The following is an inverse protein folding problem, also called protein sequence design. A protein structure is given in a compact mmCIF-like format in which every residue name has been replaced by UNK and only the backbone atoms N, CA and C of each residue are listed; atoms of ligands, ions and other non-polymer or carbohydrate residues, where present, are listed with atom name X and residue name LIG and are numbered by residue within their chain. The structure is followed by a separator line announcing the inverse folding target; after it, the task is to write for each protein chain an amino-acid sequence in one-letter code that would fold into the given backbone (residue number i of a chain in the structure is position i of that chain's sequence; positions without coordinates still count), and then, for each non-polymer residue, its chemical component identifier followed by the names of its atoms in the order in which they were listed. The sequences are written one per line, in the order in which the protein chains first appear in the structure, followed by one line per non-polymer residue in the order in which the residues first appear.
data_IF_629437055114
#
_entry.id   IF_629437055114
#
_cell.length_a   1.000
_cell.length_b   1.000
_cell.length_c   1.000
_cell.angle_alpha   90.00
_cell.angle_beta   90.00
_cell.angle_gamma   90.00
#
_symmetry.space_group_name_H-M   'P 1'
#
loop_
_entity.id
_entity.type
_entity.pdbx_description
1 polymer ?
#
# COMPACT_ATOMS: atom_id res chain seq x y z
N UNK A 1 45.52 10.88 -19.17
CA UNK A 1 44.39 9.48 -19.34
C UNK A 1 42.64 9.77 -19.40
N UNK A 2 42.52 10.63 -17.64
CA UNK A 2 40.96 11.60 -17.40
C UNK A 2 40.67 11.80 -18.88
N UNK A 3 41.32 13.11 -19.72
CA UNK A 3 40.86 13.44 -20.50
C UNK A 3 40.15 13.06 -21.61
N UNK A 4 40.95 11.69 -21.86
CA UNK A 4 40.09 10.54 -22.84
C UNK A 4 39.40 9.90 -22.97
N UNK A 5 39.03 9.57 -21.35
CA UNK A 5 37.72 9.18 -20.95
C UNK A 5 36.21 10.54 -21.32
N UNK A 6 36.50 11.52 -21.23
CA UNK A 6 35.58 12.39 -21.21
C UNK A 6 34.81 12.15 -22.47
N UNK A 7 35.31 11.91 -23.49
CA UNK A 7 34.73 11.56 -24.92
C UNK A 7 33.86 10.40 -25.14
N UNK A 8 34.43 9.36 -24.24
CA UNK A 8 33.67 8.54 -24.46
C UNK A 8 33.13 7.98 -22.96
N UNK A 9 31.56 8.52 -22.54
CA UNK A 9 30.60 8.48 -21.73
C UNK A 9 30.43 7.48 -20.79
N UNK A 10 30.19 6.34 -22.01
CA UNK A 10 29.44 4.88 -22.06
C UNK A 10 30.36 4.48 -20.74
N UNK A 11 32.06 4.65 -21.83
CA UNK A 11 33.08 3.69 -20.66
C UNK A 11 33.48 4.42 -19.92
N UNK A 12 33.15 5.46 -19.57
CA UNK A 12 33.65 6.10 -17.91
C UNK A 12 32.50 5.77 -17.09
N UNK A 13 31.34 5.77 -17.95
CA UNK A 13 30.18 5.40 -16.03
C UNK A 13 30.15 4.09 -16.24
N UNK A 14 30.52 3.04 -17.06
CA UNK A 14 30.64 1.37 -16.74
C UNK A 14 32.37 1.34 -15.77
N UNK A 15 33.18 2.15 -16.37
CA UNK A 15 34.62 1.64 -15.73
C UNK A 15 34.62 2.61 -14.40
N UNK A 16 33.84 3.38 -14.11
CA UNK A 16 34.35 4.39 -12.81
C UNK A 16 33.48 4.65 -12.05
N UNK A 17 32.05 5.72 -12.77
CA UNK A 17 31.21 6.28 -12.39
C UNK A 17 30.25 5.31 -11.26
N UNK A 18 30.11 4.16 -12.14
CA UNK A 18 29.21 3.69 -11.70
C UNK A 18 29.60 2.86 -10.11
N UNK A 19 30.83 2.57 -10.10
CA UNK A 19 30.96 2.20 -8.67
C UNK A 19 31.16 3.33 -7.65
N UNK A 20 31.59 4.38 -8.24
CA UNK A 20 31.37 6.08 -7.64
C UNK A 20 30.22 6.00 -6.78
N UNK A 21 29.54 6.34 -7.92
CA UNK A 21 27.73 6.34 -7.58
C UNK A 21 27.45 5.24 -6.63
N UNK A 22 28.00 4.24 -6.54
CA UNK A 22 27.34 3.02 -5.60
C UNK A 22 27.99 3.41 -3.91
N UNK A 23 29.30 3.52 -4.36
CA UNK A 23 29.83 3.67 -2.73
C UNK A 23 29.57 5.37 -1.79
N UNK A 24 29.55 6.30 -2.80
CA UNK A 24 28.80 7.58 -2.84
C UNK A 24 27.18 7.52 -1.86
N UNK A 25 26.87 6.85 -2.66
CA UNK A 25 24.96 6.27 -2.00
C UNK A 25 25.54 5.53 -0.65
N UNK A 26 26.16 4.11 -0.45
CA UNK A 26 26.17 3.69 0.63
C UNK A 26 26.66 4.57 1.52
N UNK A 27 27.37 5.31 1.48
CA UNK A 27 28.54 6.56 1.95
C UNK A 27 27.05 7.82 2.68
N UNK A 28 26.77 7.84 2.10
CA UNK A 28 25.10 8.78 2.04
C UNK A 28 23.98 8.14 2.66
N UNK A 29 24.07 7.34 2.59
CA UNK A 29 22.97 6.63 3.72
C UNK A 29 23.46 5.82 5.10
N UNK A 30 25.12 5.89 4.87
CA UNK A 30 25.16 5.60 6.18
C UNK A 30 25.36 6.29 6.98
N UNK A 31 25.77 7.55 6.35
CA UNK A 31 25.71 9.27 7.41
C UNK A 31 24.13 8.90 7.60
N UNK A 32 23.33 9.29 7.17
CA UNK A 32 22.08 9.12 7.41
C UNK A 32 21.82 8.39 8.98
N UNK A 33 21.92 7.20 8.43
CA UNK A 33 21.78 6.29 9.39
C UNK A 33 22.44 6.78 10.78
N UNK A 34 24.02 7.29 10.42
CA UNK A 34 24.67 7.65 11.77
C UNK A 34 23.92 9.10 12.85
N UNK A 35 23.81 9.96 11.91
CA UNK A 35 23.28 11.56 12.20
C UNK A 35 21.69 11.07 12.96
N UNK A 36 21.14 9.89 12.23
CA UNK A 36 19.77 9.60 12.84
C UNK A 36 19.90 8.97 14.38
N UNK A 37 20.87 8.76 14.88
CA UNK A 37 21.21 7.85 15.98
C UNK A 37 20.03 6.85 16.62
N UNK A 38 18.96 6.04 15.36
CA UNK A 38 18.26 4.94 15.44
C UNK A 38 19.13 3.73 16.04
N UNK A 39 18.97 3.15 16.86
CA UNK A 39 18.83 1.74 17.60
C UNK A 39 18.59 0.62 17.26
N UNK A 40 19.27 0.12 15.93
CA UNK A 40 18.85 -1.14 15.08
C UNK A 40 18.38 -1.82 16.43
N UNK A 41 19.21 -2.67 17.36
CA UNK A 41 18.96 -3.52 17.74
C UNK A 41 17.62 -3.35 18.51
N UNK A 42 17.17 -2.24 19.22
CA UNK A 42 15.90 -1.90 19.82
C UNK A 42 14.44 -1.81 18.66
N UNK A 43 15.04 -1.63 17.50
CA UNK A 43 13.87 -1.34 16.61
C UNK A 43 13.33 -2.52 16.23
N UNK A 44 14.32 -3.69 15.94
CA UNK A 44 14.59 -4.71 15.52
C UNK A 44 13.71 -5.60 17.05
N UNK A 45 13.24 -5.46 17.83
CA UNK A 45 13.30 -6.13 19.09
C UNK A 45 11.55 -5.72 19.01
N UNK A 46 11.40 -4.48 18.86
CA UNK A 46 10.10 -3.47 18.34
C UNK A 46 9.32 -4.24 17.43
N UNK A 47 9.80 -4.29 15.96
CA UNK A 47 9.54 -5.28 15.05
C UNK A 47 9.10 -6.84 15.23
N UNK A 48 9.90 -7.43 15.57
CA UNK A 48 10.02 -8.44 16.06
C UNK A 48 8.44 -8.68 16.85
N UNK A 49 8.46 -7.68 17.77
CA UNK A 49 7.05 -7.73 19.00
C UNK A 49 5.97 -7.63 18.27
N UNK A 50 5.76 -6.54 17.09
CA UNK A 50 4.86 -6.09 15.93
C UNK A 50 4.85 -7.21 15.33
N UNK A 51 5.62 -8.03 14.51
CA UNK A 51 5.32 -9.26 13.94
C UNK A 51 4.17 -9.96 15.10
N UNK A 52 4.88 -10.17 15.99
CA UNK A 52 4.20 -11.30 16.95
C UNK A 52 2.58 -10.78 17.05
N UNK A 53 2.42 -9.89 17.23
CA UNK A 53 1.20 -9.16 17.62
C UNK A 53 0.04 -8.96 16.75
N UNK A 54 0.36 -8.46 15.18
CA UNK A 54 -0.27 -8.83 14.40
C UNK A 54 -0.30 -9.93 14.12
N UNK A 55 0.21 -11.20 13.88
CA UNK A 55 -0.01 -12.76 14.00
C UNK A 55 -1.33 -12.73 15.10
N UNK A 56 -1.01 -12.85 15.88
CA UNK A 56 -2.19 -12.87 17.15
C UNK A 56 -3.44 -11.79 16.92
N UNK A 57 -3.29 -10.91 16.19
CA UNK A 57 -4.79 -10.06 16.34
C UNK A 57 -4.93 -10.66 14.88
N UNK A 58 -4.35 -11.20 13.70
CA UNK A 58 -5.08 -11.67 12.44
C UNK A 58 -5.26 -13.46 13.23
N UNK A 59 -4.86 -14.01 13.94
CA UNK A 59 -5.82 -15.08 14.17
C UNK A 59 -7.21 -15.45 15.47
N UNK A 60 -6.98 -14.41 16.16
CA UNK A 60 -8.24 -13.78 16.48
C UNK A 60 -8.94 -12.96 15.24
N UNK A 61 -8.67 -12.70 14.65
CA UNK A 61 -9.59 -11.67 13.21
C UNK A 61 -10.37 -13.18 12.57
N UNK A 62 -9.05 -14.37 12.30
CA UNK A 62 -10.32 -15.64 11.76
C UNK A 62 -10.94 -16.11 12.34
N UNK A 63 -10.64 -16.63 13.88
CA UNK A 63 -11.30 -16.69 14.68
C UNK A 63 -13.09 -16.06 14.59
N UNK A 64 -12.88 -14.89 15.19
CA UNK A 64 -14.53 -13.77 14.85
C UNK A 64 -14.64 -13.61 13.51
N UNK A 65 -14.10 -13.78 12.68
CA UNK A 65 -15.01 -13.97 10.77
C UNK A 65 -15.43 -15.45 10.93
N UNK A 66 -14.70 -16.60 11.43
CA UNK A 66 -15.37 -17.74 11.54
C UNK A 66 -16.71 -17.66 12.33
N UNK A 67 -16.79 -17.21 13.38
CA UNK A 67 -17.84 -17.40 14.38
C UNK A 67 -18.71 -16.55 13.64
N UNK A 68 -18.72 -15.18 13.46
CA UNK A 68 -19.59 -14.48 12.20
C UNK A 68 -20.12 -15.06 11.12
N UNK A 69 -19.51 -16.07 10.41
CA UNK A 69 -20.13 -16.49 9.32
C UNK A 69 -20.83 -18.20 9.44
N UNK A 70 -20.41 -18.36 10.77
CA UNK A 70 -21.61 -19.29 11.24
C UNK A 70 -22.28 -18.81 12.02
N UNK A 71 -22.39 -17.43 12.89
CA UNK A 71 -23.86 -17.27 12.70
C UNK A 71 -24.82 -16.79 11.84
N UNK A 72 -24.30 -16.05 10.53
CA UNK A 72 -25.09 -15.99 9.50
C UNK A 72 -25.54 -16.82 8.89
N UNK A 73 -24.73 -18.16 8.53
CA UNK A 73 -25.20 -19.72 8.39
C UNK A 73 -26.19 -20.12 8.91
N UNK A 74 -26.38 -20.28 10.24
CA UNK A 74 -27.42 -20.50 11.44
C UNK A 74 -28.78 -19.39 10.91
N UNK A 75 -28.60 -18.38 11.15
CA UNK A 75 -29.41 -17.10 10.36
C UNK A 75 -30.60 -17.74 9.55
N UNK A 76 -29.27 -17.86 8.27
CA UNK A 76 -30.16 -18.96 6.76
C UNK A 76 -30.54 -19.71 6.89
N UNK A 77 -30.07 -21.03 7.96
CA UNK A 77 -30.40 -22.31 8.03
C UNK A 77 -32.13 -22.06 8.62
N UNK A 78 -32.57 -21.19 9.68
CA UNK A 78 -33.35 -20.71 10.57
C UNK A 78 -34.12 -20.85 9.99
N UNK A 79 -33.98 -19.22 8.56
CA UNK A 79 -35.29 -19.03 8.06
C UNK A 79 -35.83 -20.28 7.00
N UNK A 80 -34.99 -20.52 5.88
CA UNK A 80 -34.62 -21.68 5.05
C UNK A 80 -35.98 -22.79 6.39
N UNK A 81 -35.58 -23.24 7.34
CA UNK A 81 -36.08 -24.57 7.80
C UNK A 81 -37.34 -23.89 8.22
N UNK A 82 -37.67 -23.09 8.52
CA UNK A 82 -39.29 -22.36 8.74
C UNK A 82 -40.29 -22.31 7.39
N UNK A 83 -39.30 -21.69 6.51
CA UNK A 83 -40.44 -21.07 5.36
C UNK A 83 -40.53 -22.12 4.59
N UNK A 84 -39.51 -23.15 4.25
CA UNK A 84 -39.59 -24.52 3.50
C UNK A 84 -40.41 -25.56 4.32
N UNK A 85 -40.48 -25.62 5.53
CA UNK A 85 -41.59 -26.02 6.60
C UNK A 85 -43.10 -25.56 6.94
N UNK A 86 -42.77 -24.49 6.50
CA UNK A 86 -44.72 -23.81 6.17
C UNK A 86 -45.03 -23.83 4.96
N UNK A 87 -44.21 -23.94 3.91
CA UNK A 87 -44.94 -24.41 2.47
C UNK A 87 -45.28 -25.21 2.21
N UNK A 88 -44.47 -27.19 2.62
CA UNK A 88 -44.77 -28.22 2.95
C UNK A 88 -46.16 -28.17 3.71
N UNK A 89 -46.46 -27.71 4.87
CA UNK A 89 -47.93 -27.73 5.21
C UNK A 89 -49.25 -27.32 4.57
N UNK A 90 -48.45 -25.71 3.92
CA UNK A 90 -49.37 -25.38 2.99
C UNK A 90 -49.50 -26.06 1.52
N UNK A 91 -48.70 -26.30 0.80
CA UNK A 91 -49.02 -27.59 -0.16
C UNK A 91 -49.93 -28.75 0.14
N UNK A 92 -49.50 -29.09 1.47
CA UNK A 92 -49.46 -30.58 2.04
C UNK A 92 -51.10 -30.46 2.10
N UNK A 93 -51.51 -29.45 2.21
CA UNK A 93 -53.41 -29.59 2.69
C UNK A 93 -53.67 -29.04 1.30
N UNK A 94 -53.40 -28.45 0.56
CA UNK A 94 -54.22 -27.77 -0.83
C UNK A 94 -54.19 -29.14 -1.85
N UNK A 95 -52.92 -30.02 -2.25
CA UNK A 95 -52.99 -31.30 -2.81
C UNK A 95 -53.00 -32.06 -2.13
N UNK A 96 -53.93 -32.30 -0.76
CA UNK A 96 -54.06 -33.84 -0.55
C UNK A 96 -52.75 -34.71 -0.17
N UNK A 97 -51.69 -34.13 0.42
CA UNK A 97 -50.57 -34.74 0.39
C UNK A 97 -50.43 -36.26 1.60
N UNK A 98 -49.56 -36.83 1.00
CA UNK A 98 -50.08 -38.29 2.24
C UNK A 98 -48.93 -38.13 3.64
N UNK A 99 -49.34 -38.29 4.96
CA UNK A 99 -49.42 -38.22 6.37
C UNK A 99 -47.93 -37.96 6.40
N UNK A 100 -46.84 -38.30 5.53
CA UNK A 100 -45.60 -38.22 5.91
C UNK A 100 -44.94 -36.92 5.55
N UNK A 101 -45.44 -36.35 4.79
CA UNK A 101 -45.22 -35.10 4.73
C UNK A 101 -44.87 -33.75 5.45
N UNK A 102 -46.01 -34.07 6.52
CA UNK A 102 -46.51 -33.28 7.90
C UNK A 102 -45.64 -33.77 8.68
N UNK A 103 -45.41 -34.67 8.77
CA UNK A 103 -43.91 -35.48 9.35
C UNK A 103 -42.56 -35.13 8.93
N UNK A 104 -42.07 -34.59 8.00
CA UNK A 104 -41.16 -34.27 7.42
C UNK A 104 -41.09 -32.53 7.84
N UNK A 105 -42.20 -31.91 7.30
CA UNK A 105 -42.38 -30.44 7.67
C UNK A 105 -42.28 -30.11 9.72
N UNK A 106 -42.67 -31.12 10.19
CA UNK A 106 -42.31 -30.85 11.49
C UNK A 106 -41.69 -30.93 12.39
N UNK A 107 -40.63 -32.36 11.61
CA UNK A 107 -39.28 -32.12 11.87
C UNK A 107 -38.10 -30.94 11.62
N UNK A 108 -38.42 -30.27 10.27
CA UNK A 108 -38.07 -28.79 9.98
C UNK A 108 -38.27 -27.63 10.70
N UNK A 109 -40.12 -27.73 11.04
CA UNK A 109 -39.81 -26.50 12.54
C UNK A 109 -39.20 -27.02 13.14
N UNK A 110 -39.20 -27.84 14.10
CA UNK A 110 -38.62 -28.41 15.41
C UNK A 110 -36.52 -27.76 15.32
N UNK A 111 -36.23 -28.38 14.09
CA UNK A 111 -35.03 -27.77 13.73
C UNK A 111 -34.42 -26.74 13.75
N UNK A 112 -35.72 -26.15 12.87
CA UNK A 112 -35.79 -24.60 13.05
C UNK A 112 -35.49 -23.93 14.47
N UNK A 113 -36.38 -24.40 15.74
CA UNK A 113 -36.35 -24.22 16.76
C UNK A 113 -35.13 -24.06 17.56
N UNK A 114 -34.70 -25.77 17.33
CA UNK A 114 -33.31 -25.60 18.06
C UNK A 114 -32.23 -25.02 17.42
N UNK A 115 -31.99 -24.52 15.75
CA UNK A 115 -31.03 -23.47 15.65
C UNK A 115 -31.44 -22.47 16.44
N UNK A 116 -32.71 -21.39 16.68
CA UNK A 116 -32.80 -20.29 17.31
C UNK A 116 -32.15 -20.62 18.74
N UNK A 117 -32.49 -21.24 19.46
CA UNK A 117 -32.41 -21.35 20.75
C UNK A 117 -30.30 -21.25 20.51
N UNK A 118 -29.76 -22.64 20.05
CA UNK A 118 -28.38 -22.16 19.72
C UNK A 118 -27.65 -20.61 19.44
N UNK A 119 -28.34 -20.22 18.52
CA UNK A 119 -27.86 -18.89 17.66
C UNK A 119 -28.09 -17.87 19.55
N UNK A 120 -29.47 -17.91 19.89
CA UNK A 120 -29.66 -17.07 21.28
C UNK A 120 -28.62 -17.22 22.31
N UNK A 121 -28.79 -18.59 22.56
CA UNK A 121 -28.24 -18.65 24.01
C UNK A 121 -26.69 -19.07 23.51
N UNK A 122 -26.25 -18.93 22.60
CA UNK A 122 -24.79 -19.36 22.65
C UNK A 122 -23.68 -18.77 21.90
N UNK A 123 -24.34 -18.37 20.47
CA UNK A 123 -23.66 -17.92 19.73
C UNK A 123 -23.51 -16.72 19.84
N UNK A 124 -24.35 -16.18 20.31
CA UNK A 124 -24.37 -14.23 20.39
C UNK A 124 -23.36 -14.02 21.62
N UNK A 125 -23.54 -14.72 22.94
CA UNK A 125 -21.83 -14.36 23.58
C UNK A 125 -20.55 -15.05 23.02
N UNK A 126 -20.96 -16.03 22.33
CA UNK A 126 -19.46 -16.31 21.42
C UNK A 126 -18.91 -15.37 20.49
N UNK A 127 -19.76 -14.80 19.55
CA UNK A 127 -19.21 -13.67 18.60
C UNK A 127 -18.83 -12.63 19.20
N UNK A 128 -19.80 -11.86 20.25
CA UNK A 128 -19.20 -10.68 21.08
C UNK A 128 -17.84 -11.09 21.63
N UNK A 129 -17.92 -12.10 22.31
CA UNK A 129 -16.40 -12.45 22.90
C UNK A 129 -14.96 -12.07 22.47
N UNK A 130 -15.22 -13.26 21.24
CA UNK A 130 -14.18 -13.29 19.90
C UNK A 130 -13.79 -12.00 19.11
N UNK A 131 -15.32 -10.95 19.21
CA UNK A 131 -14.84 -9.43 18.35
C UNK A 131 -14.41 -9.06 19.54
N UNK A 132 -14.59 -8.99 20.57
CA UNK A 132 -13.82 -7.99 21.83
C UNK A 132 -12.04 -8.64 21.64
N UNK A 133 -12.02 -9.72 21.58
CA UNK A 133 -10.92 -10.12 21.72
C UNK A 133 -10.11 -9.78 20.29
N UNK A 134 -10.55 -9.68 19.23
CA UNK A 134 -10.19 -9.52 18.05
C UNK A 134 -9.82 -7.97 17.83
N UNK A 135 -10.57 -7.28 18.37
CA UNK A 135 -10.45 -5.85 18.45
C UNK A 135 -9.49 -5.01 19.82
N UNK A 136 -9.94 -6.09 20.55
CA UNK A 136 -8.17 -5.87 21.65
C UNK A 136 -6.92 -5.87 20.82
N UNK A 137 -6.64 -7.10 20.40
CA UNK A 137 -5.50 -7.69 19.79
C UNK A 137 -4.97 -6.98 18.96
N UNK A 138 -5.95 -6.31 18.18
CA UNK A 138 -5.76 -5.08 16.84
C UNK A 138 -5.24 -4.29 17.63
N UNK A 139 -5.96 -3.68 18.60
CA UNK A 139 -5.69 -2.18 19.41
C UNK A 139 -3.91 -2.37 19.36
N UNK A 140 -4.01 -3.79 20.16
CA UNK A 140 -2.12 -3.94 20.55
C UNK A 140 -1.64 -3.80 19.49
N UNK A 141 -1.47 -4.68 17.87
CA UNK A 141 -0.83 -4.21 17.30
C UNK A 141 -0.73 -3.07 16.71
N UNK A 142 -1.34 -2.28 16.32
CA UNK A 142 -1.77 -0.60 15.96
C UNK A 142 -0.99 0.03 17.05
N UNK A 143 -0.81 -0.31 18.37
CA UNK A 143 0.19 0.55 18.93
C UNK A 143 1.64 0.07 19.03
N UNK A 144 1.92 -1.59 18.26
CA UNK A 144 3.34 -2.08 18.50
C UNK A 144 3.26 -1.15 17.35
N UNK A 145 3.12 -1.62 16.23
CA UNK A 145 3.32 -0.40 15.06
C UNK A 145 3.60 1.15 15.35
N UNK A 146 2.47 1.35 15.94
CA UNK A 146 3.40 3.38 16.11
C UNK A 146 4.44 3.34 16.89
N UNK A 147 5.29 2.22 17.87
CA UNK A 147 6.50 2.16 18.25
C UNK A 147 7.53 2.11 17.66
N UNK A 148 7.46 1.08 16.26
CA UNK A 148 8.02 1.02 15.25
C UNK A 148 8.46 1.88 14.56
N UNK A 149 7.19 2.65 13.69
CA UNK A 149 7.32 4.17 13.73
C UNK A 149 8.18 5.32 14.03
N UNK A 150 8.15 5.34 15.54
CA UNK A 150 8.41 6.35 16.57
C UNK A 150 9.81 6.09 16.50
N UNK A 151 10.29 4.95 16.39
CA UNK A 151 11.91 4.18 16.44
C UNK A 151 12.64 4.92 14.93
N UNK A 152 11.79 4.48 13.75
CA UNK A 152 12.32 4.96 12.47
C UNK A 152 12.02 6.77 12.51
N UNK A 153 11.61 6.84 12.98
CA UNK A 153 10.94 9.07 12.64
C UNK A 153 12.50 9.39 12.52
N UNK A 154 13.25 9.59 13.73
CA UNK A 154 14.39 10.27 13.64
C UNK A 154 14.92 10.19 12.35
N UNK A 155 15.43 9.08 11.96
CA UNK A 155 15.73 8.28 10.20
C UNK A 155 14.62 9.30 9.23
N UNK A 156 14.04 8.87 9.30
CA UNK A 156 12.64 9.22 7.94
C UNK A 156 12.59 10.64 7.62
N UNK A 157 12.62 11.74 9.12
CA UNK A 157 12.56 12.96 8.70
C UNK A 157 13.62 13.84 7.64
N UNK A 158 14.95 12.83 8.00
CA UNK A 158 16.05 13.15 6.84
C UNK A 158 16.26 12.85 5.72
N UNK A 159 15.70 11.98 4.87
CA UNK A 159 15.29 11.74 4.11
C UNK A 159 15.05 13.10 3.07
N UNK A 160 15.73 13.54 2.39
CA UNK A 160 15.17 14.47 1.49
C UNK A 160 15.46 14.22 -0.11
N UNK A 161 14.51 15.17 -0.82
CA UNK A 161 14.34 14.50 -2.30
C UNK A 161 15.56 15.39 -2.80
N UNK A 162 16.57 15.87 -2.34
CA UNK A 162 17.49 16.27 -2.88
C UNK A 162 18.70 15.18 -2.95
N UNK A 163 18.32 14.13 -2.05
CA UNK A 163 19.12 13.02 -1.95
C UNK A 163 20.31 12.43 -3.52
N UNK A 164 19.41 12.27 -4.41
CA UNK A 164 20.05 11.63 -5.43
C UNK A 164 20.58 12.56 -6.42
N UNK A 165 20.31 13.87 -6.48
CA UNK A 165 21.25 15.12 -6.88
C UNK A 165 22.45 15.57 -5.90
N UNK A 166 22.48 14.89 -4.28
CA UNK A 166 23.80 15.48 -3.50
C UNK A 166 24.74 14.11 -3.64
N UNK A 167 23.93 12.80 -3.73
CA UNK A 167 25.03 11.57 -4.35
C UNK A 167 25.52 12.01 -6.03
N UNK A 168 24.59 12.34 -7.09
CA UNK A 168 25.56 12.72 -8.03
C UNK A 168 26.43 14.13 -8.21
N UNK A 169 26.23 14.78 -7.53
CA UNK A 169 27.65 15.74 -7.61
C UNK A 169 28.90 15.00 -7.07
N UNK A 170 28.38 14.56 -6.15
CA UNK A 170 29.84 13.84 -5.28
C UNK A 170 30.06 12.71 -5.86
N UNK A 171 29.80 11.87 -6.51
CA UNK A 171 30.21 11.05 -8.07
C UNK A 171 30.96 11.71 -8.85
N UNK A 172 30.50 12.31 -9.13
CA UNK A 172 30.25 13.19 -10.72
C UNK A 172 31.33 14.31 -10.77
N UNK A 173 32.22 14.70 -10.39
CA UNK A 173 32.60 16.69 -10.01
C UNK A 173 32.38 17.14 -11.33
N UNK A 174 32.02 16.27 -12.73
CA UNK A 174 31.57 17.24 -13.67
C UNK A 174 30.72 17.99 -14.06
N UNK A 175 29.63 17.44 -13.09
CA UNK A 175 28.23 17.84 -13.04
C UNK A 175 27.86 18.66 -12.10
N UNK A 176 27.76 19.87 -12.12
CA UNK A 176 26.73 20.96 -10.90
C UNK A 176 25.40 21.02 -11.07
N UNK A 177 24.84 20.38 -10.49
CA UNK A 177 23.16 20.27 -10.78
C UNK A 177 22.81 22.20 -9.78
N UNK A 178 22.15 22.53 -10.65
CA UNK A 178 20.93 23.69 -10.15
C UNK A 178 20.29 22.75 -9.10
N UNK A 179 20.18 23.66 -7.29
CA UNK A 179 19.19 22.99 -6.21
C UNK A 179 18.07 23.54 -6.94
N UNK A 180 17.64 24.38 -7.67
CA UNK A 180 16.24 24.53 -7.63
C UNK A 180 16.18 25.27 -9.45
N UNK A 181 15.35 25.01 -10.58
CA UNK A 181 15.45 25.84 -11.35
C UNK A 181 14.23 26.86 -11.07
N UNK A 182 15.30 28.29 -11.00
CA UNK A 182 14.48 29.40 -11.56
C UNK A 182 14.24 30.11 -12.62
N UNK A 183 13.27 31.27 -12.30
CA UNK A 183 12.83 32.00 -13.40
C UNK A 183 14.11 32.58 -14.20
N UNK A 184 15.04 32.97 -13.51
CA UNK A 184 16.83 34.03 -13.74
C UNK A 184 17.20 32.60 -14.82
N UNK A 185 17.32 31.34 -14.33
CA UNK A 185 18.00 30.87 -14.74
C UNK A 185 17.17 30.63 -16.01
N UNK A 186 15.72 29.76 -16.23
CA UNK A 186 14.84 29.95 -17.30
C UNK A 186 15.36 30.94 -18.45
N UNK A 187 15.17 32.25 -17.99
CA UNK A 187 15.81 33.43 -18.59
C UNK A 187 16.99 33.44 -19.88
N UNK A 188 17.99 33.08 -18.60
CA UNK A 188 19.15 32.85 -19.21
C UNK A 188 19.23 31.95 -19.83
N UNK A 189 18.61 30.51 -20.42
CA UNK A 189 18.74 29.47 -21.08
C UNK A 189 18.08 30.01 -22.32
N UNK A 190 16.78 30.88 -21.64
CA UNK A 190 16.05 31.47 -23.64
C UNK A 190 17.00 32.20 -24.05
N UNK A 191 17.18 33.16 -23.20
CA UNK A 191 18.33 34.45 -23.95
C UNK A 191 19.48 34.19 -24.72
N UNK A 192 20.45 33.00 -23.75
CA UNK A 192 21.95 32.51 -24.10
C UNK A 192 22.04 31.47 -25.09
N UNK A 193 20.79 30.32 -25.28
CA UNK A 193 20.83 29.71 -25.46
C UNK A 193 20.12 29.12 -26.25
N UNK A 194 18.94 29.94 -26.38
CA UNK A 194 18.15 29.29 -27.20
C UNK A 194 16.48 28.66 -27.00
N UNK A 195 16.95 28.38 -25.34
CA UNK A 195 15.69 27.40 -24.79
C UNK A 195 14.41 27.79 -25.21
N UNK A 196 13.78 26.82 -25.91
CA UNK A 196 11.75 27.36 -26.41
C UNK A 196 10.80 27.30 -25.32
N UNK A 197 10.14 27.63 -25.16
CA UNK A 197 9.32 27.61 -24.18
C UNK A 197 7.91 26.26 -25.25
N UNK A 198 7.26 25.38 -24.13
CA UNK A 198 6.23 24.51 -24.80
C UNK A 198 5.04 25.73 -24.55
N UNK A 199 4.47 25.89 -26.11
CA UNK A 199 3.12 26.35 -25.96
C UNK A 199 1.90 25.29 -26.45
N UNK A 200 2.36 23.97 -26.44
CA UNK A 200 1.01 23.10 -26.30
C UNK A 200 0.22 23.00 -25.44
N UNK A 201 -1.18 23.51 -25.71
CA UNK A 201 -2.12 23.09 -24.85
C UNK A 201 -2.35 21.05 -24.06
N UNK A 202 -1.51 20.42 -25.07
CA UNK A 202 -1.65 19.01 -24.94
C UNK A 202 -0.44 18.62 -23.81
N UNK A 203 0.89 19.33 -23.80
CA UNK A 203 1.42 19.04 -22.49
C UNK A 203 2.13 20.11 -21.62
N UNK A 204 2.35 19.15 -20.76
CA UNK A 204 2.42 20.06 -19.20
C UNK A 204 3.58 19.13 -19.14
N UNK A 205 4.62 20.00 -18.58
CA UNK A 205 5.87 19.99 -17.39
C UNK A 205 5.31 19.35 -16.02
N UNK A 206 5.88 18.37 -15.85
CA UNK A 206 6.00 17.41 -14.62
C UNK A 206 7.10 17.63 -13.74
N UNK A 207 8.30 17.97 -14.13
CA UNK A 207 9.81 17.94 -13.69
C UNK A 207 10.55 18.64 -14.16
N UNK A 208 11.41 19.28 -13.51
CA UNK A 208 12.78 20.22 -14.34
C UNK A 208 13.54 19.88 -13.56
N UNK A 209 15.06 19.25 -14.25
CA UNK A 209 15.98 19.44 -13.61
C UNK A 209 16.92 20.38 -14.47
N UNK A 210 18.06 21.49 -13.66
CA UNK A 210 18.97 21.84 -14.62
C UNK A 210 20.43 21.96 -13.78
N UNK A 211 21.31 22.39 -15.08
CA UNK A 211 22.87 22.04 -14.03
C UNK A 211 23.43 22.43 -15.55
N UNK A 212 24.89 22.51 -14.76
CA UNK A 212 26.19 22.60 -15.95
C UNK A 212 26.66 21.26 -15.68
N UNK A 213 27.21 20.86 -17.58
CA UNK A 213 28.55 19.75 -17.26
C UNK A 213 29.60 20.68 -17.79
N UNK A 214 30.71 20.34 -17.03
CA UNK A 214 31.62 21.76 -17.10
C UNK A 214 31.80 22.96 -18.10
N UNK A 215 30.32 23.81 -17.08
CA UNK A 215 30.31 25.02 -17.62
C UNK A 215 29.40 25.35 -18.51
N UNK A 216 28.93 23.76 -19.60
CA UNK A 216 28.05 23.57 -20.71
C UNK A 216 26.39 23.80 -19.77
N UNK A 217 25.82 24.66 -20.03
CA UNK A 217 24.03 24.40 -19.34
C UNK A 217 23.53 23.03 -19.93
N UNK A 218 22.50 22.59 -19.46
CA UNK A 218 21.76 21.69 -19.36
C UNK A 218 20.19 22.03 -19.08
N UNK A 219 19.23 21.12 -19.64
CA UNK A 219 17.97 21.19 -18.85
C UNK A 219 17.73 19.83 -19.06
N UNK A 220 16.87 18.83 -18.13
CA UNK A 220 16.40 17.72 -18.62
C UNK A 220 14.81 18.03 -18.21
N UNK A 221 13.88 18.33 -19.23
CA UNK A 221 12.47 17.89 -18.62
C UNK A 221 11.61 16.95 -18.78
N UNK A 222 10.56 16.36 -17.85
CA UNK A 222 9.65 15.16 -17.66
C UNK A 222 8.73 16.28 -18.44
N UNK A 223 8.04 16.29 -19.33
CA UNK A 223 6.96 16.43 -20.57
C UNK A 223 5.96 15.02 -20.10
N UNK A 224 4.73 15.58 -19.88
CA UNK A 224 3.65 14.44 -20.20
C UNK A 224 2.87 14.84 -21.04
N UNK A 225 2.26 14.41 -22.44
CA UNK A 225 1.85 14.54 -23.26
C UNK A 225 0.34 13.90 -23.24
N UNK A 226 -0.52 14.37 -23.65
CA UNK A 226 -1.88 14.26 -23.85
C UNK A 226 -2.75 13.93 -25.15
N UNK A 227 -2.82 12.99 -25.41
CA UNK A 227 -3.30 12.50 -26.51
C UNK A 227 -5.38 12.08 -26.43
N UNK A 228 -6.23 13.08 -26.87
CA UNK A 228 -7.15 12.44 -27.23
C UNK A 228 -6.99 11.13 -28.15
N UNK A 229 -8.14 9.98 -27.83
CA UNK A 229 -8.42 8.69 -28.94
C UNK A 229 -9.50 8.61 -28.69
N UNK A 230 -10.56 7.76 -29.90
CA UNK A 230 -11.77 7.84 -30.10
C UNK A 230 -11.99 6.75 -29.46
N UNK A 231 -12.60 6.57 -28.25
CA UNK A 231 -13.01 5.94 -27.04
C UNK A 231 -14.27 4.94 -27.40
N UNK A 232 -14.70 3.81 -28.19
CA UNK A 232 -16.23 2.99 -28.44
C UNK A 232 -16.70 2.29 -27.17
N UNK A 233 -17.53 2.90 -26.53
CA UNK A 233 -18.04 2.51 -25.07
C UNK A 233 -18.71 1.03 -25.65
N UNK A 234 -18.40 0.30 -25.24
CA UNK A 234 -19.75 -1.10 -25.35
C UNK A 234 -20.24 -1.93 -23.88
N UNK A 235 -21.22 -0.94 -23.65
CA UNK A 235 -21.97 -1.63 -22.37
C UNK A 235 -23.42 -1.81 -22.51
N UNK A 236 -24.02 -2.75 -22.77
CA UNK A 236 -25.43 -3.16 -22.57
C UNK A 236 -25.93 -2.82 -20.83
#
# INVERSE_FOLDING_TARGET
MEDQMMYRPRELFEKQLKEAYHKTAEEYFAKLTEESKVNPEENAAHVKRYNLDASDAQSKEKKASSARGLNVFLTVAMIVSFVVGALMILFGVLLDAPWWIYFIAGVLISGGIATAIVKFCVMKGVVSAREKQASEAKKKAEESLRICYMDMAPLNARFDWNAPATIMEKATPLIDLDPIFTPERFCYLRDKFGLQEIDDSHQTVLGVISGQIQGNPFIVERILTEETGPKTYTGS
#
